data_IF_822998391646
#
_entry.id   IF_822998391646
#
_cell.length_a   1.000
_cell.length_b   1.000
_cell.length_c   1.000
_cell.angle_alpha   90.00
_cell.angle_beta   90.00
_cell.angle_gamma   90.00
#
_symmetry.space_group_name_H-M   'P 1'
#
loop_
_entity.id
_entity.type
_entity.pdbx_description
1 polymer ?
#
# COMPACT_ATOMS: atom_id res chain seq x y z
N UNK A 1 18.70 25.78 27.73
CA UNK A 1 18.79 25.07 26.72
C UNK A 1 19.90 23.94 27.23
N UNK A 2 18.65 22.55 27.00
CA UNK A 2 19.88 21.14 26.99
C UNK A 2 20.23 20.94 26.11
N UNK A 3 21.52 20.47 26.27
CA UNK A 3 22.54 20.52 24.75
C UNK A 3 22.22 19.15 24.17
N UNK A 4 21.58 18.25 23.25
CA UNK A 4 21.75 17.17 23.26
C UNK A 4 23.01 16.51 23.02
N UNK A 5 22.47 15.30 23.82
CA UNK A 5 23.97 14.77 23.63
C UNK A 5 24.70 13.49 22.89
N UNK A 6 25.86 13.33 22.97
CA UNK A 6 26.27 12.55 21.44
C UNK A 6 25.70 11.25 21.69
N UNK A 7 24.44 10.45 22.77
CA UNK A 7 23.49 9.67 22.57
C UNK A 7 22.92 9.74 22.12
N UNK A 8 21.96 10.90 22.32
CA UNK A 8 21.16 11.60 21.26
C UNK A 8 20.86 11.84 19.64
N UNK A 9 22.48 12.10 19.12
CA UNK A 9 22.82 12.34 18.24
C UNK A 9 22.77 10.93 17.77
N UNK A 10 23.45 10.13 18.16
CA UNK A 10 23.50 8.73 17.41
C UNK A 10 22.27 7.78 17.55
N UNK A 11 21.31 8.20 18.05
CA UNK A 11 19.94 8.29 17.85
C UNK A 11 18.97 8.62 16.91
N UNK A 12 19.12 9.65 16.69
CA UNK A 12 18.67 10.68 15.88
C UNK A 12 19.37 9.41 14.67
N UNK A 13 20.17 10.13 14.28
CA UNK A 13 21.05 9.42 12.78
C UNK A 13 20.69 7.60 12.73
N UNK A 14 20.39 6.91 13.87
CA UNK A 14 19.89 5.53 13.57
C UNK A 14 17.85 5.78 13.33
N UNK A 15 17.25 6.46 13.37
CA UNK A 15 16.42 6.41 13.18
C UNK A 15 15.94 7.16 11.95
N UNK A 16 17.02 8.20 10.92
CA UNK A 16 17.20 8.58 9.93
C UNK A 16 17.01 7.34 8.98
N UNK A 17 18.21 6.97 9.42
CA UNK A 17 18.92 5.50 8.56
C UNK A 17 17.60 4.90 8.26
N UNK A 18 17.40 4.39 9.40
CA UNK A 18 15.87 3.45 9.34
C UNK A 18 14.77 4.02 8.25
N UNK A 19 14.29 5.26 8.47
CA UNK A 19 13.09 6.07 7.24
C UNK A 19 14.02 5.66 6.07
N UNK A 20 15.52 6.14 5.55
CA UNK A 20 16.09 5.88 4.47
C UNK A 20 16.27 4.42 3.65
N UNK A 21 16.52 2.84 4.59
CA UNK A 21 15.97 2.26 4.26
C UNK A 21 14.82 1.40 4.04
N UNK A 22 13.92 2.09 4.83
CA UNK A 22 12.42 1.92 4.24
C UNK A 22 11.76 2.91 3.00
N UNK A 23 12.70 3.56 2.74
CA UNK A 23 12.27 4.49 1.30
C UNK A 23 12.97 3.26 0.21
N UNK A 24 13.85 3.02 0.52
CA UNK A 24 14.85 2.35 -0.50
C UNK A 24 13.97 1.05 -0.53
N UNK A 25 13.12 0.04 0.22
CA UNK A 25 12.10 -1.12 0.29
C UNK A 25 10.85 -0.08 -1.02
N UNK A 26 10.15 0.34 -0.50
CA UNK A 26 9.12 1.06 -1.36
C UNK A 26 9.19 1.13 -3.00
N UNK A 27 11.04 2.34 -2.56
CA UNK A 27 11.27 2.16 -4.49
C UNK A 27 11.11 1.43 -5.08
N UNK A 28 11.94 0.04 -3.99
CA UNK A 28 12.18 -1.26 -4.62
C UNK A 28 10.93 -1.86 -4.93
N UNK A 29 10.11 -1.77 -4.46
CA UNK A 29 8.47 -2.35 -5.16
C UNK A 29 7.99 -1.75 -6.24
N UNK A 30 8.12 -0.03 -6.13
CA UNK A 30 8.01 0.74 -6.88
C UNK A 30 8.24 0.16 -8.53
N UNK A 31 9.31 -0.50 -8.58
CA UNK A 31 9.61 -1.00 -9.73
C UNK A 31 8.69 -2.45 -10.53
N UNK A 32 8.13 -2.95 -9.77
CA UNK A 32 7.37 -4.18 -10.03
C UNK A 32 5.86 -3.34 -10.75
N UNK A 33 5.52 -4.62 -11.87
CA UNK A 33 4.26 -3.85 -12.49
C UNK A 33 3.16 -3.45 -11.59
N UNK A 34 3.17 -4.65 -10.61
CA UNK A 34 1.74 -4.58 -9.68
C UNK A 34 1.35 -3.35 -8.90
N UNK A 35 2.67 -2.80 -8.05
CA UNK A 35 3.00 -1.50 -7.36
C UNK A 35 2.32 -0.65 -8.37
N UNK A 36 2.85 -0.40 -9.53
CA UNK A 36 2.37 0.63 -10.84
C UNK A 36 1.11 0.77 -11.12
N UNK A 37 0.48 -0.55 -11.07
CA UNK A 37 -1.14 -0.80 -11.65
C UNK A 37 -2.06 -0.02 -9.91
N UNK A 38 -1.42 -0.74 -9.01
CA UNK A 38 -2.00 0.04 -7.28
C UNK A 38 -2.03 1.55 -7.45
N UNK A 39 -0.62 2.42 -8.19
CA UNK A 39 -0.40 3.60 -7.55
C UNK A 39 -1.28 4.27 -8.70
N UNK A 40 -1.81 3.82 -9.68
CA UNK A 40 -2.50 4.60 -11.01
C UNK A 40 -4.30 4.36 -10.29
N UNK A 41 -4.29 3.19 -9.56
CA UNK A 41 -6.06 3.10 -9.43
C UNK A 41 -6.34 3.97 -8.08
N UNK A 42 -4.93 4.24 -6.77
CA UNK A 42 -5.17 4.82 -6.07
C UNK A 42 -5.41 6.09 -6.61
N UNK A 43 -4.57 7.36 -7.20
CA UNK A 43 -4.38 8.01 -8.32
C UNK A 43 -6.34 8.26 -8.46
N UNK A 44 -6.53 7.31 -8.90
CA UNK A 44 -8.13 7.45 -9.72
C UNK A 44 -9.09 7.67 -8.49
N UNK A 45 -8.74 6.62 -7.23
CA UNK A 45 -9.57 6.79 -6.45
C UNK A 45 -9.34 8.25 -5.53
N UNK A 46 -8.42 8.96 -5.59
CA UNK A 46 -8.17 10.11 -4.61
C UNK A 46 -9.25 11.01 -5.86
N UNK A 47 -8.91 11.05 -7.14
CA UNK A 47 -9.77 11.95 -7.66
C UNK A 47 -10.88 11.69 -7.88
N UNK A 48 -11.70 10.46 -7.46
CA UNK A 48 -13.09 10.23 -7.60
C UNK A 48 -13.69 10.75 -6.34
N UNK A 49 -12.73 10.77 -4.76
CA UNK A 49 -13.00 11.29 -4.04
C UNK A 49 -13.80 12.54 -4.00
N UNK A 50 -12.72 13.55 -4.72
CA UNK A 50 -12.85 15.01 -4.86
C UNK A 50 -14.05 15.16 -5.89
N UNK A 51 -14.04 14.29 -6.89
CA UNK A 51 -15.31 14.51 -7.99
C UNK A 51 -16.76 14.40 -7.43
N UNK A 52 -16.42 13.33 -6.74
CA UNK A 52 -17.95 12.73 -6.49
C UNK A 52 -17.91 13.11 -4.98
N UNK A 53 -17.40 14.60 -4.56
CA UNK A 53 -17.80 15.08 -3.29
C UNK A 53 -17.87 14.43 -1.98
N UNK A 54 -17.19 13.41 -2.08
CA UNK A 54 -17.13 12.56 -1.00
C UNK A 54 -17.08 12.97 0.76
N UNK A 55 -17.71 12.45 1.71
CA UNK A 55 -17.78 13.10 2.73
C UNK A 55 -16.31 12.37 3.35
N UNK A 56 -15.27 13.24 4.49
CA UNK A 56 -14.40 13.31 5.04
C UNK A 56 -14.25 11.51 5.82
N UNK A 57 -15.50 10.85 6.09
CA UNK A 57 -15.56 9.91 6.26
C UNK A 57 -14.90 8.93 5.08
N UNK A 58 -15.66 8.82 4.16
CA UNK A 58 -15.57 7.93 3.14
C UNK A 58 -13.75 8.33 2.75
N UNK A 59 -13.47 9.55 2.19
CA UNK A 59 -12.20 10.12 2.10
C UNK A 59 -11.12 9.15 2.95
N UNK A 60 -11.18 9.22 4.14
CA UNK A 60 -10.14 8.80 4.95
C UNK A 60 -10.80 7.17 4.58
N UNK A 61 -11.42 6.29 4.58
CA UNK A 61 -11.91 5.05 4.33
C UNK A 61 -11.03 4.68 3.19
N UNK A 62 -11.28 5.58 1.95
CA UNK A 62 -10.06 5.04 0.49
C UNK A 62 -8.87 5.01 1.03
N UNK A 63 -7.98 6.67 1.41
CA UNK A 63 -7.02 6.56 1.84
C UNK A 63 -6.09 5.46 2.78
N UNK A 64 -6.92 4.81 3.79
CA UNK A 64 -6.60 3.82 4.55
C UNK A 64 -6.71 2.27 3.58
N UNK A 65 -7.73 1.83 2.49
CA UNK A 65 -7.66 1.17 1.69
C UNK A 65 -6.35 0.79 0.88
N UNK A 66 -5.97 2.45 -0.01
CA UNK A 66 -5.06 2.85 -0.71
C UNK A 66 -3.34 2.50 0.18
N UNK A 67 -3.59 3.25 1.18
CA UNK A 67 -2.39 2.70 1.91
C UNK A 67 -2.11 1.26 2.90
N UNK A 68 -2.94 0.52 2.97
CA UNK A 68 -2.63 -1.09 3.00
C UNK A 68 -2.78 -1.47 1.78
N UNK A 69 -3.17 -1.63 1.10
CA UNK A 69 -2.75 -2.32 -0.62
C UNK A 69 -1.11 -1.70 -0.84
N UNK A 70 -0.83 -0.80 -0.90
CA UNK A 70 0.56 -0.34 -1.16
C UNK A 70 1.38 -1.04 0.41
N UNK A 71 0.60 -1.28 0.73
CA UNK A 71 1.86 -1.99 1.91
C UNK A 71 2.28 -3.80 1.79
N UNK A 72 0.79 -4.17 1.57
CA UNK A 72 0.62 -5.62 0.86
C UNK A 72 1.14 -5.42 -0.27
N UNK A 73 1.66 -4.98 -1.36
CA UNK A 73 2.19 -5.12 -2.73
C UNK A 73 3.79 -5.01 -2.35
N UNK A 74 3.89 -3.90 -1.20
CA UNK A 74 5.31 -4.10 -0.86
C UNK A 74 5.69 -5.32 -0.44
N UNK A 75 4.92 -6.01 0.61
CA UNK A 75 5.08 -7.27 1.48
C UNK A 75 5.22 -7.91 0.49
N UNK A 76 4.31 -8.04 -0.36
CA UNK A 76 4.27 -9.45 -1.91
C UNK A 76 5.55 -9.26 -2.21
N UNK A 77 5.96 -8.53 -2.64
CA UNK A 77 7.97 -7.87 -3.55
C UNK A 77 8.68 -8.41 -2.27
N UNK A 78 8.48 -8.22 -1.08
CA UNK A 78 10.03 -8.18 -0.24
C UNK A 78 9.48 -9.93 0.14
N UNK A 79 8.76 -11.13 -0.16
CA UNK A 79 8.51 -12.67 0.07
C UNK A 79 8.96 -13.38 -1.03
N UNK A 80 8.68 -12.24 -2.23
CA UNK A 80 9.08 -12.55 -4.11
C UNK A 80 10.73 -12.82 -3.37
N UNK A 81 11.56 -11.64 -3.23
CA UNK A 81 12.99 -11.70 -3.19
C UNK A 81 13.33 -12.93 -2.00
N UNK A 82 13.06 -13.14 -0.94
CA UNK A 82 13.26 -14.19 -0.11
C UNK A 82 13.17 -15.08 -0.71
N UNK A 83 12.03 -15.56 -1.28
CA UNK A 83 11.43 -16.74 -1.84
C UNK A 83 12.99 -16.98 -3.06
N UNK A 84 13.36 -16.50 -3.42
CA UNK A 84 13.77 -16.57 -5.00
C UNK A 84 15.23 -16.53 -4.85
N UNK A 85 15.68 -15.69 -3.51
CA UNK A 85 17.20 -15.77 -2.91
C UNK A 85 17.15 -17.46 -2.37
N UNK A 86 16.08 -17.65 -1.35
CA UNK A 86 16.49 -18.70 -0.43
C UNK A 86 16.11 -20.44 -1.60
N UNK A 87 15.39 -20.21 -2.81
CA UNK A 87 14.95 -21.48 -3.43
C UNK A 87 15.06 -21.24 -4.75
N UNK A 88 16.50 -21.04 -5.58
CA UNK A 88 16.44 -20.46 -7.07
C UNK A 88 16.01 -21.55 -7.67
N UNK A 89 15.72 -22.92 -7.31
CA UNK A 89 14.90 -24.13 -8.11
C UNK A 89 13.33 -24.03 -8.29
N UNK A 90 12.79 -24.39 -8.64
CA UNK A 90 11.55 -24.82 -8.62
C UNK A 90 11.21 -26.00 -6.97
N UNK A 91 10.59 -25.35 -6.40
CA UNK A 91 9.48 -26.08 -5.26
C UNK A 91 8.84 -25.58 -5.02
N UNK A 92 7.79 -26.85 -4.45
CA UNK A 92 6.20 -26.68 -4.32
C UNK A 92 6.04 -25.63 -3.03
N UNK A 93 7.24 -25.60 -1.86
CA UNK A 93 6.81 -24.36 -0.86
C UNK A 93 7.31 -23.15 -1.42
N UNK A 94 8.48 -22.95 -2.24
CA UNK A 94 8.51 -21.80 -2.63
C UNK A 94 7.09 -21.20 -3.62
N UNK A 95 7.04 -21.70 -4.84
CA UNK A 95 5.40 -21.60 -5.17
C UNK A 95 4.62 -21.28 -4.04
N UNK A 96 3.90 -21.83 -3.51
CA UNK A 96 3.24 -21.74 -2.08
C UNK A 96 2.94 -20.44 -1.57
N UNK A 97 4.07 -20.34 -1.53
CA UNK A 97 5.12 -18.98 -0.62
C UNK A 97 4.49 -17.78 -1.21
N UNK A 98 5.06 -17.87 -2.66
CA UNK A 98 4.82 -16.54 -3.72
C UNK A 98 3.06 -16.30 -3.59
N UNK A 99 2.41 -17.82 -3.67
CA UNK A 99 0.98 -17.58 -4.42
C UNK A 99 0.11 -17.30 -2.89
N UNK A 100 0.85 -17.55 -1.54
CA UNK A 100 0.08 -16.49 -0.76
C UNK A 100 0.08 -15.47 -0.43
N UNK A 101 1.12 -14.83 -0.62
CA UNK A 101 1.65 -13.41 -0.89
C UNK A 101 1.04 -12.68 -1.87
N UNK A 102 0.65 -12.99 -2.72
CA UNK A 102 0.23 -12.67 -3.84
C UNK A 102 -1.43 -12.81 -3.77
N UNK A 103 -1.36 -13.43 -3.33
CA UNK A 103 -2.95 -13.79 -2.59
C UNK A 103 -3.66 -12.87 -1.48
N UNK A 104 -2.56 -12.60 -0.79
CA UNK A 104 -3.31 -11.05 0.31
C UNK A 104 -2.98 -10.57 0.06
N UNK A 105 -2.30 -9.68 -1.03
CA UNK A 105 -2.83 -8.60 -2.10
C UNK A 105 -3.51 -8.81 -2.76
N UNK A 106 -4.17 -9.53 -3.52
CA UNK A 106 -5.41 -9.87 -4.38
C UNK A 106 -6.90 -9.53 -3.26
N UNK A 107 -6.10 -10.01 -1.97
CA UNK A 107 -7.63 -9.71 -0.97
C UNK A 107 -7.56 -8.49 -0.69
N UNK A 108 -6.30 -7.66 -0.50
CA UNK A 108 -6.46 -5.97 -0.20
C UNK A 108 -7.19 -5.53 -1.16
N UNK A 109 -6.80 -5.40 -2.52
CA UNK A 109 -7.75 -4.91 -3.86
C UNK A 109 -8.97 -5.60 -3.57
N UNK A 110 -9.47 -6.78 -3.72
CA UNK A 110 -11.10 -6.97 -3.64
C UNK A 110 -11.75 -6.21 -2.52
N UNK A 111 -10.95 -6.36 -1.11
CA UNK A 111 -11.60 -5.20 -0.70
C UNK A 111 -11.80 -3.96 -0.69
N UNK A 112 -10.49 -3.16 -1.35
CA UNK A 112 -10.44 -1.94 -1.67
C UNK A 112 -11.84 -1.36 -2.69
N UNK A 113 -11.83 -2.46 -3.95
CA UNK A 113 -12.97 -2.44 -4.64
C UNK A 113 -14.38 -2.65 -3.80
N UNK A 114 -14.32 -3.14 -2.91
CA UNK A 114 -15.91 -3.21 -2.19
C UNK A 114 -16.10 -1.69 -1.42
N UNK A 115 -15.09 -1.18 -0.54
CA UNK A 115 -14.92 -0.44 0.29
C UNK A 115 -15.47 0.61 -0.85
N UNK A 116 -14.50 1.40 -1.98
CA UNK A 116 -14.97 1.90 -2.98
C UNK A 116 -16.43 2.09 -3.30
N UNK A 117 -16.98 0.92 -3.97
CA UNK A 117 -18.34 1.09 -4.09
C UNK A 117 -19.30 1.43 -3.26
N UNK A 118 -19.15 1.46 -1.65
CA UNK A 118 -19.96 1.39 -0.48
C UNK A 118 -19.83 3.10 -0.65
N UNK A 119 -18.56 3.95 -0.98
CA UNK A 119 -18.30 5.27 -0.98
C UNK A 119 -18.70 5.94 -1.87
N UNK A 120 -18.06 5.34 -3.14
CA UNK A 120 -18.97 6.14 -4.61
C UNK A 120 -19.96 5.78 -4.93
N UNK A 121 -21.11 4.50 -5.03
CA UNK A 121 -21.94 4.78 -5.48
C UNK A 121 -23.27 5.96 -4.60
N UNK A 122 -23.43 5.95 -3.08
CA UNK A 122 -24.02 6.44 -2.79
C UNK A 122 -23.56 8.56 -2.96
N UNK A 123 -22.32 8.53 -3.00
CA UNK A 123 -21.68 10.03 -3.42
C UNK A 123 -22.30 10.17 -4.76
N UNK A 124 -22.33 9.57 -5.70
CA UNK A 124 -22.43 9.36 -6.93
C UNK A 124 -24.45 10.13 -7.02
N UNK A 125 -25.12 8.63 -6.31
CA UNK A 125 -26.47 9.04 -6.32
C UNK A 125 -27.27 10.02 -5.80
N UNK A 126 -26.20 10.98 -4.36
CA UNK A 126 -26.45 12.23 -4.25
C UNK A 126 -26.13 13.16 -5.45
N UNK A 127 -25.22 13.20 -5.91
CA UNK A 127 -24.83 14.15 -7.12
C UNK A 127 -25.77 14.07 -8.47
N UNK A 128 -26.24 13.24 -8.79
CA UNK A 128 -27.63 12.99 -9.72
C UNK A 128 -28.85 13.51 -9.14
N UNK A 129 -29.00 13.68 -7.69
CA UNK A 129 -30.16 14.12 -7.21
C UNK A 129 -31.25 12.90 -7.04
N UNK A 130 -30.65 11.45 -6.86
CA UNK A 130 -31.32 10.13 -7.11
C UNK A 130 -31.22 9.85 -5.33
N UNK A 131 -30.56 10.43 -4.56
CA UNK A 131 -30.98 9.94 -3.22
C UNK A 131 -30.41 10.83 -2.02
#
# INVERSE_FOLDING_TARGET
>A
MSGKTGADLKRENALLKSFGYAAEGVRAASSERNFKVDCVAAIVAVVLCFALQVPLWGFAAVIVCVGVQLALETMNTAIEAVVDLASPQIHPLAKRAKDCAAGAALVGACMSVFVALLVYVPAALRLLGIA
#
